data_IF_797095193327
#
_entry.id   IF_797095193327
#
_cell.length_a   1.000
_cell.length_b   1.000
_cell.length_c   1.000
_cell.angle_alpha   90.00
_cell.angle_beta   90.00
_cell.angle_gamma   90.00
#
_symmetry.space_group_name_H-M   'P 1'
#
loop_
_entity.id
_entity.type
_entity.pdbx_description
1 polymer ?
#
# COMPACT_ATOMS: atom_id res chain seq x y z
N UNK A 1 7.58 -5.76 30.98
CA UNK A 1 8.14 -5.45 30.52
C UNK A 1 8.30 -5.26 30.39
N UNK A 2 7.98 -5.65 30.17
CA UNK A 2 8.24 -5.51 29.39
C UNK A 2 7.29 -4.66 29.12
N UNK A 3 7.08 -4.40 29.42
CA UNK A 3 6.22 -3.97 28.90
C UNK A 3 6.35 -2.96 28.61
N UNK A 4 6.25 -2.51 28.89
CA UNK A 4 6.28 -1.97 28.63
C UNK A 4 6.79 -1.81 28.35
N UNK A 5 6.48 -2.55 28.35
CA UNK A 5 6.71 -2.39 27.69
C UNK A 5 6.47 -2.80 27.54
N UNK A 6 5.76 -3.47 27.63
CA UNK A 6 4.93 -3.24 27.34
C UNK A 6 4.44 -2.56 27.34
N UNK A 7 4.07 -1.92 28.18
CA UNK A 7 3.49 -1.00 27.37
C UNK A 7 3.67 -0.06 26.92
N UNK A 8 5.11 -0.28 26.64
CA UNK A 8 5.92 0.04 25.64
C UNK A 8 5.70 -0.46 24.87
N UNK A 9 5.21 -1.39 25.30
CA UNK A 9 4.74 -2.22 23.78
C UNK A 9 3.21 -2.03 23.96
N UNK A 10 2.53 -1.56 24.11
CA UNK A 10 1.35 -1.19 24.00
C UNK A 10 1.46 0.02 22.88
N UNK A 11 2.24 1.17 22.86
CA UNK A 11 2.18 1.76 21.77
C UNK A 11 2.75 1.88 21.00
N UNK A 12 3.27 0.56 20.85
CA UNK A 12 4.01 -0.17 20.26
C UNK A 12 2.85 -0.81 19.01
N UNK A 13 1.85 -1.57 19.66
CA UNK A 13 1.05 -2.07 19.33
C UNK A 13 0.33 -1.38 18.30
N UNK A 14 0.15 0.11 19.10
CA UNK A 14 -0.69 1.16 17.98
C UNK A 14 0.01 1.40 17.01
N UNK A 15 1.45 1.64 17.23
CA UNK A 15 2.13 2.29 15.96
C UNK A 15 1.82 0.76 14.96
N UNK A 16 2.06 -0.43 14.94
CA UNK A 16 1.70 -1.11 13.83
C UNK A 16 0.52 -1.05 13.46
N UNK A 17 -0.65 -0.10 13.69
CA UNK A 17 -1.88 -0.10 13.50
C UNK A 17 -2.09 1.16 12.34
N UNK A 18 -1.59 0.93 10.86
CA UNK A 18 -2.12 2.19 10.42
C UNK A 18 -3.14 1.93 9.28
N UNK A 19 -3.79 2.66 8.41
CA UNK A 19 -4.78 2.87 7.75
C UNK A 19 -4.54 3.82 6.94
N UNK A 20 -5.27 3.87 5.67
CA UNK A 20 -5.25 5.14 4.18
C UNK A 20 -6.49 4.99 3.96
N UNK A 21 -7.20 5.94 4.50
CA UNK A 21 -8.46 6.31 4.43
C UNK A 21 -9.51 5.39 5.43
N UNK A 22 -9.77 4.28 4.93
CA UNK A 22 -10.51 3.54 5.87
C UNK A 22 -10.20 2.46 5.50
N UNK A 23 -9.17 2.20 4.90
CA UNK A 23 -8.38 0.44 4.87
C UNK A 23 -7.56 0.28 5.66
N UNK A 24 -7.70 -0.35 6.22
CA UNK A 24 -6.41 -1.02 7.13
C UNK A 24 -5.56 -1.40 6.65
N UNK A 25 -3.90 -1.42 7.29
CA UNK A 25 -3.47 -1.71 6.67
C UNK A 25 -2.41 -2.37 7.68
N UNK A 26 -2.64 -3.67 7.62
CA UNK A 26 -2.21 -4.46 8.48
C UNK A 26 -0.53 -5.21 8.64
N UNK A 27 0.26 -4.61 9.55
CA UNK A 27 2.34 -4.86 9.43
C UNK A 27 1.84 -6.68 9.59
N UNK A 28 2.66 -7.27 8.83
CA UNK A 28 2.77 -8.75 9.40
C UNK A 28 4.16 -8.71 9.75
N UNK A 29 5.24 -8.07 8.76
CA UNK A 29 6.55 -7.83 9.66
C UNK A 29 6.49 -6.45 9.54
N UNK A 30 7.64 -6.40 10.35
CA UNK A 30 8.39 -4.65 10.56
C UNK A 30 8.74 -4.05 9.34
N UNK A 31 8.73 -3.17 9.18
CA UNK A 31 9.10 -1.96 8.19
C UNK A 31 10.45 -1.54 8.63
N UNK A 32 11.31 -1.58 7.74
CA UNK A 32 12.59 -0.69 7.65
C UNK A 32 12.92 0.46 8.63
N UNK A 33 13.12 0.51 9.37
CA UNK A 33 13.39 2.16 10.65
C UNK A 33 13.53 2.88 9.72
N UNK A 34 14.05 3.14 8.66
CA UNK A 34 14.22 3.90 7.54
C UNK A 34 12.64 4.75 7.05
N UNK A 35 12.01 3.68 7.06
CA UNK A 35 10.64 3.91 6.39
C UNK A 35 9.69 4.35 7.11
N UNK A 36 9.20 5.76 6.76
CA UNK A 36 7.96 6.47 7.22
C UNK A 36 6.67 5.88 6.56
N UNK A 37 6.14 5.53 7.36
CA UNK A 37 4.91 5.03 7.34
C UNK A 37 3.72 6.52 6.62
N UNK A 38 4.33 6.72 8.16
CA UNK A 38 2.91 8.33 8.17
C UNK A 38 3.16 9.02 7.01
N UNK A 39 4.26 9.37 6.58
CA UNK A 39 4.55 10.17 5.50
C UNK A 39 4.48 9.60 4.34
N UNK A 40 4.21 8.70 4.03
CA UNK A 40 3.99 7.47 2.86
C UNK A 40 2.92 7.58 2.81
N UNK A 41 1.82 7.43 3.80
CA UNK A 41 0.24 7.54 3.89
C UNK A 41 -0.26 8.81 3.56
N UNK A 42 0.12 10.15 4.15
CA UNK A 42 0.05 10.89 4.22
C UNK A 42 0.07 11.61 2.54
N UNK A 43 0.95 11.13 1.89
CA UNK A 43 1.81 11.25 0.32
C UNK A 43 0.41 10.87 -0.43
N UNK A 44 0.03 9.76 0.16
CA UNK A 44 -0.83 9.46 -1.14
C UNK A 44 -2.43 9.55 -0.89
N UNK A 45 -2.81 9.64 0.44
CA UNK A 45 -3.84 10.49 0.22
C UNK A 45 -3.86 11.47 -0.25
N UNK A 46 -2.89 12.51 -0.63
CA UNK A 46 -3.21 13.78 -0.86
C UNK A 46 -2.97 13.69 -2.34
N UNK A 47 -2.51 12.69 -3.07
CA UNK A 47 -2.27 12.45 -4.63
C UNK A 47 -3.56 11.56 -5.12
N UNK A 48 -3.92 11.10 -4.49
CA UNK A 48 -5.02 10.06 -4.80
C UNK A 48 -6.89 9.50 -4.29
N UNK A 49 -7.47 10.14 -5.37
CA UNK A 49 -8.89 10.46 -4.61
C UNK A 49 -9.16 9.53 -3.75
N UNK A 50 -10.05 9.41 -2.89
CA UNK A 50 -10.58 8.40 -2.77
C UNK A 50 -11.45 7.39 -3.48
N UNK A 51 -12.59 7.86 -4.08
CA UNK A 51 -13.05 7.33 -5.23
C UNK A 51 -12.24 6.04 -5.65
N UNK A 52 -10.72 6.11 -6.15
CA UNK A 52 -9.98 4.90 -6.52
C UNK A 52 -9.58 3.88 -5.84
N UNK A 53 -9.82 3.84 -4.16
CA UNK A 53 -9.66 3.19 -3.55
C UNK A 53 -10.66 1.91 -3.35
N UNK A 54 -11.68 1.63 -3.87
CA UNK A 54 -12.86 1.37 -4.08
C UNK A 54 -12.95 0.18 -4.05
N UNK A 55 -11.71 -0.31 -4.62
CA UNK A 55 -11.27 -1.95 -5.19
C UNK A 55 -10.70 -2.47 -3.86
N UNK A 56 -10.18 -1.96 -3.21
CA UNK A 56 -9.29 -2.08 -1.99
C UNK A 56 -10.28 -2.28 -0.63
N UNK A 57 -9.88 -3.48 -0.39
CA UNK A 57 -10.49 -3.51 0.81
C UNK A 57 -9.56 -3.55 2.22
N UNK A 58 -8.19 -4.00 1.64
CA UNK A 58 -6.95 -4.61 3.13
C UNK A 58 -5.51 -4.20 2.31
N UNK A 59 -4.66 -3.94 3.20
CA UNK A 59 -3.55 -3.59 2.59
C UNK A 59 -2.40 -4.41 3.77
N UNK A 60 -1.84 -5.67 3.52
CA UNK A 60 -0.87 -5.97 4.38
C UNK A 60 0.42 -5.72 3.98
N UNK A 61 1.46 -5.86 4.62
CA UNK A 61 2.94 -5.71 4.57
C UNK A 61 3.49 -6.77 5.60
N UNK A 62 4.58 -7.32 4.62
CA UNK A 62 5.35 -8.10 5.39
C UNK A 62 6.18 -9.16 4.46
N UNK A 63 6.43 -10.70 5.18
CA UNK A 63 6.94 -11.45 3.97
C UNK A 63 6.33 -12.16 4.00
N UNK A 64 5.92 -12.65 2.53
CA UNK A 64 5.18 -13.38 1.95
C UNK A 64 5.22 -14.28 1.11
N UNK A 65 5.23 -15.54 1.35
CA UNK A 65 5.95 -16.02 -0.05
C UNK A 65 5.53 -16.25 -1.41
N UNK A 66 4.31 -15.94 -1.83
CA UNK A 66 3.90 -15.70 -2.86
C UNK A 66 4.29 -14.70 -3.23
N UNK A 67 4.86 -13.75 -2.95
CA UNK A 67 5.77 -12.26 -3.57
C UNK A 67 7.03 -12.84 -3.92
N UNK A 68 7.58 -13.68 -2.89
CA UNK A 68 8.98 -13.96 -2.86
C UNK A 68 8.72 -14.99 -4.55
N UNK A 69 8.18 -15.80 -4.34
CA UNK A 69 7.85 -16.48 -5.63
C UNK A 69 8.03 -16.28 -6.80
N UNK A 70 7.27 -15.14 -7.14
CA UNK A 70 6.93 -14.12 -7.86
C UNK A 70 8.13 -13.04 -8.15
N UNK A 71 9.22 -12.97 -7.53
CA UNK A 71 10.13 -12.00 -7.19
C UNK A 71 9.55 -10.66 -7.57
N UNK A 72 8.45 -10.44 -6.11
CA UNK A 72 7.39 -9.29 -6.62
C UNK A 72 7.83 -8.14 -5.57
N UNK A 73 7.86 -7.11 -5.57
CA UNK A 73 7.66 -6.06 -4.05
C UNK A 73 6.10 -6.02 -3.66
N UNK A 74 5.15 -6.15 -4.72
CA UNK A 74 3.50 -5.95 -4.46
C UNK A 74 2.41 -7.07 -5.34
N UNK A 75 1.62 -7.39 -5.03
CA UNK A 75 0.96 -7.81 -5.75
C UNK A 75 -0.72 -7.06 -5.46
N UNK A 76 -1.60 -7.04 -6.07
CA UNK A 76 -2.68 -7.09 -6.07
C UNK A 76 -3.84 -8.14 -6.29
N UNK A 77 -4.89 -8.73 -5.42
CA UNK A 77 -5.40 -9.92 -5.84
C UNK A 77 -6.58 -9.90 -4.92
N UNK A 78 -7.65 -9.77 -5.65
CA UNK A 78 -8.97 -10.00 -4.67
C UNK A 78 -9.10 -8.91 -3.34
N UNK A 79 -9.06 -7.40 -4.13
CA UNK A 79 -9.44 -7.00 -3.05
C UNK A 79 -8.02 -6.76 -2.20
N UNK A 80 -7.16 -7.36 -1.71
CA UNK A 80 -6.12 -7.03 -1.22
C UNK A 80 -4.72 -6.62 -1.55
N UNK A 81 -3.75 -6.09 -1.41
CA UNK A 81 -2.72 -5.53 -1.58
C UNK A 81 -1.86 -5.93 -1.26
N UNK A 82 -1.17 -6.50 -1.07
CA UNK A 82 0.15 -7.42 -0.69
C UNK A 82 1.34 -6.51 -0.84
N UNK A 83 2.53 -6.33 -0.10
CA UNK A 83 3.53 -5.37 0.05
C UNK A 83 4.53 -6.12 0.56
N UNK A 84 5.58 -6.47 0.39
CA UNK A 84 6.74 -6.76 1.08
C UNK A 84 7.37 -5.42 2.36
N UNK A 85 7.62 -5.94 2.91
CA UNK A 85 8.36 -5.00 4.04
C UNK A 85 10.15 -4.69 3.77
N UNK A 86 10.55 -5.27 2.87
CA UNK A 86 12.15 -5.19 2.56
C UNK A 86 11.63 -3.83 1.12
N UNK A 87 11.69 -3.17 1.76
CA UNK A 87 11.51 -1.61 0.85
C UNK A 87 12.82 -0.43 1.19
N UNK A 88 13.58 -0.33 0.18
CA UNK A 88 14.57 0.49 0.03
C UNK A 88 14.57 1.80 0.72
N UNK A 89 13.17 2.81 -0.02
CA UNK A 89 13.05 3.97 0.49
C UNK A 89 11.66 4.44 0.84
N UNK A 90 11.22 5.16 1.05
CA UNK A 90 10.10 6.00 1.21
C UNK A 90 9.07 5.83 -0.02
N UNK A 91 9.97 6.20 -1.40
CA UNK A 91 9.55 6.61 -2.75
C UNK A 91 9.42 5.20 -3.17
N UNK A 92 9.98 3.97 -3.04
CA UNK A 92 9.43 2.68 -3.58
C UNK A 92 8.32 2.15 -2.87
N UNK A 93 7.95 2.05 -1.93
CA UNK A 93 6.92 2.26 -1.16
C UNK A 93 5.88 2.47 -1.89
N UNK A 94 5.62 3.64 -1.78
CA UNK A 94 4.96 5.28 -2.76
C UNK A 94 4.84 4.42 -3.86
N UNK A 95 5.39 4.55 -4.80
CA UNK A 95 5.50 3.57 -6.17
C UNK A 95 4.72 2.15 -6.21
N UNK A 96 5.17 1.37 -5.16
CA UNK A 96 4.46 -0.08 -5.26
C UNK A 96 2.88 -0.07 -4.96
N UNK A 97 2.68 1.01 -3.75
CA UNK A 97 0.95 1.01 -3.40
C UNK A 97 0.29 1.53 -4.56
N UNK A 98 1.13 2.84 -5.47
CA UNK A 98 -0.10 3.34 -6.23
C UNK A 98 -0.44 2.32 -7.46
N UNK A 99 1.03 1.69 -7.74
CA UNK A 99 0.99 0.66 -8.73
C UNK A 99 -0.52 -0.38 -8.51
N UNK A 100 -0.15 -0.79 -7.28
CA UNK A 100 -1.36 -1.67 -6.76
C UNK A 100 -2.93 -1.27 -7.39
N UNK A 101 -3.04 -0.11 -6.39
CA UNK A 101 -4.25 0.72 -6.30
C UNK A 101 -4.39 0.80 -8.01
N UNK A 102 -3.35 1.32 -9.08
CA UNK A 102 -3.60 1.29 -10.13
C UNK A 102 -4.67 -0.19 -10.97
N UNK A 103 -3.71 -1.25 -10.73
CA UNK A 103 -4.76 -2.40 -11.15
C UNK A 103 -5.97 -2.82 -10.45
N UNK A 104 -6.23 -2.43 -8.83
CA UNK A 104 -7.38 -2.39 -8.32
C UNK A 104 -8.60 -1.63 -9.39
N UNK A 105 -7.84 -0.73 -9.81
CA UNK A 105 -9.26 0.05 -10.63
C UNK A 105 -9.37 -0.38 -11.94
N UNK A 106 -8.22 -0.91 -12.55
CA UNK A 106 -8.56 -1.83 -13.91
C UNK A 106 -9.63 -2.76 -13.60
N UNK A 107 -9.30 -3.60 -12.45
CA UNK A 107 -10.00 -4.64 -12.17
C UNK A 107 -11.89 -4.21 -11.98
N UNK A 108 -11.66 -3.43 -10.65
CA UNK A 108 -13.44 -3.12 -10.79
C UNK A 108 -13.92 -2.60 -12.03
N UNK A 109 -13.19 -1.37 -12.39
CA UNK A 109 -13.99 -1.22 -14.03
C UNK A 109 -13.82 -1.50 -15.15
N UNK A 110 -12.74 -2.73 -15.44
CA UNK A 110 -12.91 -3.65 -16.47
C UNK A 110 -12.37 -2.36 -17.20
N UNK A 111 -13.22 -2.71 -18.75
CA UNK A 111 -13.08 -2.46 -20.18
C UNK A 111 -13.69 -0.94 -19.74
N UNK A 112 -14.49 -0.43 -18.96
CA UNK A 112 -14.99 0.75 -18.70
C UNK A 112 -14.07 1.78 -18.57
N UNK A 113 -12.66 1.10 -17.91
CA UNK A 113 -11.97 2.49 -17.83
C UNK A 113 -10.85 2.60 -18.89
N UNK A 114 -10.70 1.48 -19.54
CA UNK A 114 -10.17 1.57 -20.95
C UNK A 114 -10.62 1.77 -22.22
N UNK A 115 -11.76 1.90 -22.26
CA UNK A 115 -12.46 3.13 -23.30
C UNK A 115 -12.40 4.28 -22.94
N UNK A 116 -12.37 4.59 -21.44
CA UNK A 116 -12.42 6.15 -20.84
C UNK A 116 -11.11 5.98 -20.45
N UNK A 117 -9.90 5.97 -20.77
CA UNK A 117 -9.17 5.03 -19.64
C UNK A 117 -7.92 6.77 -19.81
N UNK A 118 -8.34 7.69 -20.09
CA UNK A 118 -7.61 8.66 -19.49
C UNK A 118 -7.28 8.93 -18.36
N UNK A 119 -8.27 8.54 -17.32
CA UNK A 119 -7.80 8.77 -15.74
C UNK A 119 -6.61 7.63 -15.37
N UNK A 120 -6.81 5.98 -16.04
CA UNK A 120 -5.80 5.24 -15.67
C UNK A 120 -4.29 5.62 -15.98
N UNK A 121 -4.63 6.61 -17.54
CA UNK A 121 -2.94 6.00 -18.02
C UNK A 121 -2.33 7.51 -17.21
N UNK A 122 -3.35 8.67 -16.82
CA UNK A 122 -2.51 9.56 -16.24
C UNK A 122 -2.36 9.28 -14.94
N UNK A 123 -2.77 8.72 -14.03
CA UNK A 123 -2.29 8.24 -12.89
C UNK A 123 -1.05 7.32 -13.08
N UNK A 124 -0.89 6.35 -14.23
CA UNK A 124 0.23 5.57 -14.59
C UNK A 124 1.47 6.81 -14.53
N UNK A 125 1.07 7.45 -15.90
CA UNK A 125 1.80 8.57 -16.28
C UNK A 125 2.65 9.10 -15.13
N UNK A 126 1.99 9.82 -14.37
CA UNK A 126 2.07 10.54 -13.19
C UNK A 126 3.15 9.73 -12.18
N UNK A 127 3.05 8.21 -11.92
CA UNK A 127 3.81 7.03 -11.27
C UNK A 127 5.16 7.35 -11.99
N UNK A 128 5.05 7.29 -13.03
CA UNK A 128 6.71 7.29 -14.27
C UNK A 128 7.45 8.14 -13.92
N UNK A 129 6.87 9.44 -14.18
CA UNK A 129 7.67 10.47 -13.94
C UNK A 129 8.40 10.83 -12.74
N UNK A 130 7.67 9.99 -11.60
CA UNK A 130 8.44 10.40 -10.04
C UNK A 130 9.70 9.67 -9.97
#
# INVERSE_FOLDING_TARGET
MKWLNESMNKSKSLKDTYSLHDIEIFIKDQMPEHINMDFVLKYIKSRVPVNLLRGVDMIYVGKFKHLEDKEANAIYSDGAIYLTNEQDDDKDLIDDIIHEIAHSVEELYGHGIYDDGAVVREFLGKRKRL
#
